data_IF_620956566768
#
_entry.id   IF_620956566768
#
_cell.length_a   1.000
_cell.length_b   1.000
_cell.length_c   1.000
_cell.angle_alpha   90.00
_cell.angle_beta   90.00
_cell.angle_gamma   90.00
#
_symmetry.space_group_name_H-M   'P 1'
#
loop_
_entity.id
_entity.type
_entity.pdbx_description
1 polymer ?
#
# COMPACT_ATOMS: atom_id res chain seq x y z
N UNK A 1 -27.48 -7.63 -4.81
CA UNK A 1 -26.84 -8.72 -4.35
C UNK A 1 -27.81 -9.86 -5.14
N UNK A 2 -28.47 -10.07 -4.04
CA UNK A 2 -29.20 -11.23 -4.14
C UNK A 2 -30.79 -11.28 -5.91
N UNK A 3 -30.72 -10.14 -5.94
CA UNK A 3 -31.47 -10.40 -7.69
C UNK A 3 -30.59 -10.65 -8.92
N UNK A 4 -29.56 -9.98 -8.38
CA UNK A 4 -28.42 -10.96 -9.60
C UNK A 4 -27.69 -12.22 -9.38
N UNK A 5 -28.17 -12.58 -8.06
CA UNK A 5 -27.31 -14.01 -7.44
C UNK A 5 -28.58 -14.98 -8.37
N UNK A 6 -30.13 -14.40 -8.48
CA UNK A 6 -31.13 -15.17 -8.30
C UNK A 6 -31.47 -15.12 -9.69
N UNK A 7 -30.92 -14.41 -10.64
CA UNK A 7 -31.06 -14.71 -11.66
C UNK A 7 -30.01 -15.37 -12.42
N UNK A 8 -28.25 -15.30 -12.26
CA UNK A 8 -27.71 -16.07 -12.90
C UNK A 8 -27.63 -17.56 -12.13
N UNK A 9 -28.38 -17.87 -11.18
CA UNK A 9 -28.22 -19.80 -10.68
C UNK A 9 -29.54 -20.03 -11.38
N UNK A 10 -30.90 -19.09 -12.23
CA UNK A 10 -32.12 -19.65 -12.35
C UNK A 10 -31.95 -20.50 -13.34
N UNK A 11 -30.71 -20.66 -14.01
CA UNK A 11 -30.36 -21.91 -14.94
C UNK A 11 -29.01 -22.59 -15.07
N UNK A 12 -29.03 -22.74 -13.41
CA UNK A 12 -27.32 -23.32 -13.30
C UNK A 12 -27.67 -24.54 -13.56
N UNK A 13 -26.62 -25.12 -14.76
CA UNK A 13 -26.10 -26.08 -15.42
C UNK A 13 -27.38 -26.72 -16.31
N UNK A 14 -27.64 -25.91 -17.07
CA UNK A 14 -28.53 -25.51 -18.37
C UNK A 14 -27.39 -24.85 -19.61
N UNK A 15 -27.36 -25.40 -20.55
CA UNK A 15 -26.82 -24.60 -21.82
C UNK A 15 -26.95 -23.65 -22.13
N UNK A 16 -28.30 -22.98 -21.89
CA UNK A 16 -28.41 -21.16 -21.56
C UNK A 16 -28.12 -20.85 -20.22
N UNK A 17 -27.55 -21.32 -19.16
CA UNK A 17 -26.88 -20.88 -18.47
C UNK A 17 -26.07 -19.02 -18.51
N UNK A 18 -26.52 -18.17 -17.87
CA UNK A 18 -26.12 -16.83 -18.63
C UNK A 18 -25.40 -16.17 -17.07
N UNK A 19 -24.89 -16.12 -16.47
CA UNK A 19 -24.06 -15.91 -15.10
C UNK A 19 -23.20 -13.82 -15.62
N UNK A 20 -23.69 -13.28 -16.51
CA UNK A 20 -23.38 -12.34 -16.78
C UNK A 20 -24.07 -11.07 -15.64
N UNK A 21 -24.81 -11.02 -15.57
CA UNK A 21 -25.23 -9.98 -14.59
C UNK A 21 -24.98 -10.31 -13.09
N UNK A 22 -24.22 -11.75 -12.74
CA UNK A 22 -23.71 -11.71 -11.41
C UNK A 22 -22.04 -11.03 -11.73
N UNK A 23 -22.34 -11.85 -12.73
CA UNK A 23 -20.53 -11.12 -13.24
C UNK A 23 -19.95 -9.64 -12.96
N UNK A 24 -20.90 -8.79 -13.57
CA UNK A 24 -20.74 -7.95 -13.83
C UNK A 24 -21.44 -7.36 -12.23
N UNK A 25 -22.50 -7.66 -11.69
CA UNK A 25 -22.42 -6.81 -10.03
C UNK A 25 -21.27 -7.53 -9.52
N UNK A 26 -21.00 -8.39 -8.98
CA UNK A 26 -19.49 -8.48 -8.57
C UNK A 26 -18.68 -7.77 -8.84
N UNK A 27 -18.03 -7.70 -9.95
CA UNK A 27 -17.09 -6.48 -10.50
C UNK A 27 -17.35 -5.16 -10.15
N UNK A 28 -18.33 -4.81 -10.58
CA UNK A 28 -18.59 -3.31 -9.88
C UNK A 28 -18.46 -3.07 -8.12
N UNK A 29 -19.01 -4.56 -7.42
CA UNK A 29 -19.01 -4.40 -5.46
C UNK A 29 -17.31 -4.41 -5.87
N UNK A 30 -16.35 -5.16 -6.22
CA UNK A 30 -14.89 -5.36 -5.99
C UNK A 30 -14.46 -3.58 -6.33
N UNK A 31 -14.69 -3.38 -7.16
CA UNK A 31 -14.48 -1.83 -7.95
C UNK A 31 -14.65 -0.55 -6.62
N UNK A 32 -15.98 -1.11 -6.20
CA UNK A 32 -16.42 0.01 -5.04
C UNK A 32 -15.13 -0.35 -3.85
N UNK A 33 -15.76 -1.53 -3.22
CA UNK A 33 -14.36 -1.86 -2.28
C UNK A 33 -13.05 -1.52 -2.20
N UNK A 34 -12.50 -1.05 -3.60
CA UNK A 34 -11.59 -0.85 -3.99
C UNK A 34 -11.33 0.61 -3.51
N UNK A 35 -12.31 1.56 -4.23
CA UNK A 35 -12.33 2.83 -4.04
C UNK A 35 -12.53 2.92 -2.40
N UNK A 36 -13.47 2.45 -1.62
CA UNK A 36 -13.53 3.30 -0.32
C UNK A 36 -12.18 1.95 0.58
N UNK A 37 -11.45 1.18 0.16
CA UNK A 37 -9.88 1.12 0.47
C UNK A 37 -9.17 2.36 0.23
N UNK A 38 -9.15 2.72 -0.92
CA UNK A 38 -7.84 3.52 -1.30
C UNK A 38 -8.65 5.01 -0.81
N UNK A 39 -10.09 5.22 -0.47
CA UNK A 39 -10.31 6.55 0.17
C UNK A 39 -9.96 6.71 1.52
N UNK A 40 -10.19 5.62 2.23
CA UNK A 40 -9.64 5.01 3.57
C UNK A 40 -7.49 5.48 3.78
N UNK A 41 -7.16 4.80 2.94
CA UNK A 41 -5.77 5.31 2.53
C UNK A 41 -5.55 6.31 2.80
N UNK A 42 -5.92 7.07 1.66
CA UNK A 42 -5.48 8.54 1.54
C UNK A 42 -6.20 9.57 2.95
N UNK A 43 -7.13 8.88 3.33
CA UNK A 43 -7.35 9.80 4.80
C UNK A 43 -6.33 8.97 5.66
N UNK A 44 -5.80 8.10 5.95
CA UNK A 44 -4.32 7.66 6.73
C UNK A 44 -3.56 8.32 6.69
N UNK A 45 -3.12 8.87 4.94
CA UNK A 45 -1.78 9.65 4.59
C UNK A 45 -1.72 11.02 4.75
N UNK A 46 -3.05 11.08 4.53
CA UNK A 46 -3.27 13.19 4.89
C UNK A 46 -3.04 13.52 6.52
N UNK A 47 -3.48 12.18 7.25
CA UNK A 47 -3.70 12.18 9.05
C UNK A 47 -1.99 11.77 9.08
N UNK A 48 -0.90 11.69 8.43
CA UNK A 48 -0.46 11.28 8.57
C UNK A 48 0.13 9.84 9.82
N UNK A 49 -0.16 8.74 9.63
CA UNK A 49 0.15 7.84 10.80
C UNK A 49 1.03 7.86 11.31
N UNK A 50 0.21 7.86 12.72
CA UNK A 50 1.25 8.06 13.88
C UNK A 50 2.80 8.23 13.98
N UNK A 51 3.63 8.77 13.24
CA UNK A 51 4.68 8.71 13.15
C UNK A 51 5.33 9.29 14.32
N UNK A 52 6.32 8.77 14.99
CA UNK A 52 7.05 9.39 16.58
C UNK A 52 8.20 10.16 15.72
N UNK A 53 8.82 10.85 16.84
CA UNK A 53 9.81 12.41 16.05
C UNK A 53 10.95 11.60 15.36
N UNK A 54 11.50 10.47 15.51
CA UNK A 54 12.64 9.87 14.87
C UNK A 54 12.10 9.27 13.47
N UNK A 55 10.74 8.57 13.38
CA UNK A 55 10.33 8.68 12.37
C UNK A 55 10.40 9.56 11.02
N UNK A 56 9.72 10.54 11.59
CA UNK A 56 9.63 11.54 10.91
C UNK A 56 10.97 12.10 10.49
N UNK A 57 11.83 12.21 11.43
CA UNK A 57 13.50 12.53 11.01
C UNK A 57 13.44 11.73 9.79
N UNK A 58 13.42 10.00 10.14
CA UNK A 58 13.93 9.53 8.62
C UNK A 58 13.36 9.42 7.40
N UNK A 59 11.83 9.88 7.65
CA UNK A 59 11.04 10.03 6.29
C UNK A 59 11.91 11.61 5.73
N UNK A 60 12.12 12.56 6.47
CA UNK A 60 12.62 13.72 5.74
C UNK A 60 13.98 13.63 5.48
N UNK A 61 14.76 12.50 5.87
CA UNK A 61 16.30 12.48 5.30
C UNK A 61 16.14 11.47 4.30
N UNK A 62 14.88 10.47 4.19
CA UNK A 62 14.97 10.32 2.98
C UNK A 62 14.18 11.13 1.70
N UNK A 63 13.32 12.06 2.19
CA UNK A 63 12.86 12.68 0.89
C UNK A 63 14.07 13.58 0.36
N UNK A 64 15.17 13.96 0.88
CA UNK A 64 16.32 14.70 0.77
C UNK A 64 17.49 13.94 -0.42
N UNK A 65 17.20 12.76 0.05
CA UNK A 65 18.88 12.01 -0.14
C UNK A 65 18.50 10.47 -0.59
N UNK A 66 17.03 9.70 -1.04
CA UNK A 66 16.62 8.80 -1.22
C UNK A 66 17.03 9.03 -3.21
N UNK A 67 17.62 7.47 -3.82
CA UNK A 67 17.08 6.48 -2.85
C UNK A 67 18.56 5.95 -1.77
N UNK A 68 17.87 4.97 -0.70
CA UNK A 68 18.96 4.97 0.12
C UNK A 68 18.99 3.51 0.70
N UNK A 69 20.23 3.14 1.01
CA UNK A 69 20.38 1.86 1.83
C UNK A 69 20.38 2.44 3.52
N UNK A 70 19.94 1.23 3.95
CA UNK A 70 19.84 0.87 5.63
C UNK A 70 21.25 1.32 6.08
N UNK A 71 22.66 0.76 5.24
CA UNK A 71 23.97 1.78 5.46
C UNK A 71 24.11 2.91 5.87
N UNK A 72 23.56 3.31 5.05
CA UNK A 72 23.60 5.07 4.49
C UNK A 72 23.28 6.09 5.59
N UNK A 73 21.56 5.49 5.44
CA UNK A 73 20.94 5.41 7.04
C UNK A 73 21.57 5.55 8.35
N UNK A 74 21.95 4.06 8.82
CA UNK A 74 22.81 4.23 10.01
C UNK A 74 24.27 4.89 10.33
N UNK A 75 24.67 5.34 9.40
CA UNK A 75 25.64 6.33 9.09
C UNK A 75 25.28 7.63 9.70
N UNK A 76 24.06 8.08 8.93
CA UNK A 76 23.69 9.35 9.52
C UNK A 76 22.96 9.27 10.64
N UNK A 77 22.30 8.13 11.20
CA UNK A 77 21.96 8.33 12.59
C UNK A 77 22.27 7.72 13.66
N UNK A 78 23.68 8.41 13.64
CA UNK A 78 24.04 7.62 14.71
C UNK A 78 23.49 7.34 16.14
N UNK A 79 22.91 7.77 16.30
CA UNK A 79 22.50 7.47 18.17
C UNK A 79 21.33 6.59 17.71
N UNK A 80 20.91 5.81 16.73
CA UNK A 80 19.78 4.94 16.47
C UNK A 80 20.63 3.68 16.38
N UNK A 81 20.12 2.29 16.62
CA UNK A 81 20.74 1.26 16.26
C UNK A 81 19.92 0.71 14.85
N UNK A 82 21.04 0.35 14.21
CA UNK A 82 20.62 -0.20 12.94
C UNK A 82 19.07 -1.18 12.79
N UNK A 83 19.21 -1.76 14.06
CA UNK A 83 18.39 -2.45 14.11
C UNK A 83 16.60 -1.91 14.35
N UNK A 84 16.88 -0.70 14.86
CA UNK A 84 15.61 0.07 15.29
C UNK A 84 15.38 0.60 14.33
N UNK A 85 16.59 1.39 13.75
CA UNK A 85 16.04 2.13 12.14
C UNK A 85 15.44 0.97 10.92
N UNK A 86 16.26 -0.41 11.18
CA UNK A 86 15.33 -1.77 10.33
C UNK A 86 13.64 -1.89 10.79
N UNK A 87 13.49 -1.49 11.86
CA UNK A 87 12.02 -1.67 12.31
C UNK A 87 11.06 -0.83 12.14
N UNK A 88 11.63 0.69 12.05
CA UNK A 88 11.15 2.02 11.49
C UNK A 88 10.95 1.44 9.86
N UNK A 89 11.70 1.26 9.30
CA UNK A 89 11.68 1.13 7.83
C UNK A 89 10.64 0.19 7.26
N UNK A 90 10.59 -1.30 8.00
CA UNK A 90 9.83 -2.31 8.06
C UNK A 90 8.32 -1.84 8.12
N UNK A 91 7.98 -0.76 9.35
CA UNK A 91 6.96 0.06 9.67
C UNK A 91 6.52 0.54 8.34
N UNK A 92 7.75 1.66 8.19
CA UNK A 92 7.15 2.38 7.36
C UNK A 92 6.53 1.63 5.36
N UNK A 93 7.83 0.17 5.23
CA UNK A 93 6.75 -0.23 3.74
C UNK A 93 5.87 -1.12 3.92
N UNK A 94 5.55 -1.31 5.47
CA UNK A 94 4.00 -2.04 5.44
C UNK A 94 2.73 -0.99 5.81
N UNK A 95 3.09 -0.02 5.91
CA UNK A 95 2.18 0.94 5.70
C UNK A 95 2.26 1.82 4.52
N UNK A 96 3.07 1.50 3.60
CA UNK A 96 3.31 2.35 2.21
C UNK A 96 3.60 3.51 2.22
N UNK A 97 4.48 4.01 3.34
CA UNK A 97 5.00 5.10 3.23
C UNK A 97 6.37 4.97 2.34
N UNK A 98 7.36 4.32 2.20
CA UNK A 98 8.16 3.62 1.76
C UNK A 98 8.15 2.31 0.92
N UNK A 99 8.83 2.61 -0.56
CA UNK A 99 8.89 1.59 -0.79
C UNK A 99 10.30 0.84 -1.08
N UNK A 100 10.63 -0.16 -0.77
CA UNK A 100 12.08 -0.92 -0.94
C UNK A 100 12.51 -1.61 -2.53
N UNK A 101 13.22 -0.84 -2.80
CA UNK A 101 13.70 -1.46 -4.33
C UNK A 101 14.95 -2.50 -3.86
N UNK A 102 14.83 -3.41 -4.53
CA UNK A 102 15.75 -5.04 -4.80
C UNK A 102 15.41 -6.02 -3.28
N UNK A 103 16.57 -6.61 -3.68
CA UNK A 103 16.67 -7.75 -2.55
C UNK A 103 17.97 -8.11 -1.80
N UNK A 104 17.84 -8.03 -0.18
CA UNK A 104 18.60 -8.70 0.78
C UNK A 104 19.87 -7.75 0.59
N UNK A 105 21.16 -7.02 1.07
CA UNK A 105 22.54 -6.41 1.27
C UNK A 105 22.07 -5.29 0.07
N UNK A 106 21.55 -5.60 -1.02
CA UNK A 106 21.71 -4.67 -1.96
C UNK A 106 20.09 -3.56 -2.04
N UNK A 107 19.38 -3.79 -0.81
CA UNK A 107 17.74 -3.19 -1.57
C UNK A 107 18.45 -1.78 -0.40
N UNK A 108 17.29 -0.76 -1.05
CA UNK A 108 17.10 0.87 -1.30
C UNK A 108 15.95 0.89 -0.78
N UNK A 109 15.78 2.08 -0.34
CA UNK A 109 14.17 2.80 0.70
C UNK A 109 14.20 4.23 -0.36
N UNK A 110 12.88 4.21 -1.53
CA UNK A 110 12.57 5.57 -1.85
C UNK A 110 11.14 6.21 -1.28
N UNK A 111 11.11 7.23 -1.06
CA UNK A 111 9.54 7.54 -0.87
C UNK A 111 8.45 7.06 -1.91
N UNK A 112 7.17 6.58 -1.10
CA UNK A 112 6.24 6.10 -2.00
C UNK A 112 5.40 7.68 -2.79
N UNK A 113 6.27 7.86 -3.79
CA UNK A 113 5.70 9.20 -4.86
C UNK A 113 4.64 9.09 -5.04
N UNK A 114 3.46 9.21 -4.91
CA UNK A 114 2.17 9.74 -5.69
C UNK A 114 2.77 9.29 -7.05
N UNK A 115 2.45 9.05 -7.94
CA UNK A 115 2.19 9.38 -9.37
C UNK A 115 1.15 10.63 -9.55
N UNK A 116 1.55 11.38 -9.76
CA UNK A 116 0.84 12.73 -9.81
C UNK A 116 0.39 12.66 -11.25
N UNK A 117 -0.92 11.94 -11.75
CA UNK A 117 -1.19 11.57 -12.45
C UNK A 117 -1.43 12.96 -13.18
N UNK A 118 -0.75 13.60 -14.18
CA UNK A 118 -0.86 14.82 -15.19
C UNK A 118 -2.33 14.37 -16.00
#
# INVERSE_FOLDING_TARGET
>A
YYQALMEGQKRRGHVDENISAWVLYFLERLHILIQKLDAKYDLFKSKGGYLNPRQKELIAYLKEHQPLKLSDMAGAFKEVSIHTLKKDLQYMVKEQMVRRLGRGKGSVYVLDEEEAGD
#
